data_IF_118994194716
#
_entry.id   IF_118994194716
#
_cell.length_a   1.000
_cell.length_b   1.000
_cell.length_c   1.000
_cell.angle_alpha   90.00
_cell.angle_beta   90.00
_cell.angle_gamma   90.00
#
_symmetry.space_group_name_H-M   'P 1'
#
loop_
_entity.id
_entity.type
_entity.pdbx_description
1 polymer ?
#
# COMPACT_ATOMS: atom_id res chain seq x y z
N UNK A 1 -5.72 7.29 -19.00
CA UNK A 1 -5.05 7.43 -17.84
C UNK A 1 -4.05 6.34 -17.16
N UNK A 2 -2.86 6.84 -17.11
CA UNK A 2 -2.43 6.16 -16.42
C UNK A 2 -2.57 5.79 -14.91
N UNK A 3 -2.36 4.39 -14.00
CA UNK A 3 -2.54 4.30 -13.13
C UNK A 3 -1.12 3.70 -12.76
N UNK A 4 -0.66 3.87 -11.33
CA UNK A 4 0.14 3.23 -10.48
C UNK A 4 -0.36 2.04 -9.25
N UNK A 5 -0.03 0.41 -9.47
CA UNK A 5 -0.38 -0.34 -8.54
C UNK A 5 0.56 -0.56 -7.89
N UNK A 6 0.90 -0.76 -6.58
CA UNK A 6 1.40 -0.71 -5.30
C UNK A 6 1.04 -2.13 -4.95
N UNK A 7 1.95 -3.13 -4.92
CA UNK A 7 1.26 -4.54 -4.31
C UNK A 7 2.74 -4.67 -2.86
N UNK A 8 2.00 -4.63 -1.55
CA UNK A 8 2.84 -5.34 -0.74
C UNK A 8 2.82 -6.68 -0.76
N UNK A 9 4.05 -7.18 -0.90
CA UNK A 9 3.97 -8.91 -0.72
C UNK A 9 4.17 -9.81 0.23
N UNK A 10 5.02 -8.93 1.32
CA UNK A 10 5.93 -8.99 2.46
C UNK A 10 4.72 -9.13 3.65
N UNK A 11 3.69 -9.07 3.42
CA UNK A 11 2.66 -9.55 4.36
C UNK A 11 2.40 -11.15 4.34
N UNK A 12 2.60 -11.80 5.85
CA UNK A 12 2.76 -13.29 6.56
C UNK A 12 1.59 -13.80 6.26
N UNK A 13 1.66 -14.85 5.68
CA UNK A 13 -0.40 -15.90 4.99
C UNK A 13 -0.69 -15.43 7.14
N UNK A 14 0.16 -15.79 8.23
CA UNK A 14 -0.46 -15.59 9.35
C UNK A 14 -0.36 -14.73 10.09
N UNK A 15 -0.79 -13.93 10.87
CA UNK A 15 -0.30 -12.87 11.95
C UNK A 15 -0.27 -11.30 11.00
N UNK A 16 0.54 -11.18 11.41
CA UNK A 16 1.27 -9.23 11.32
C UNK A 16 2.54 -9.43 11.11
N UNK A 17 3.30 -8.60 10.21
CA UNK A 17 4.92 -8.39 9.97
C UNK A 17 5.60 -8.17 11.51
N UNK A 18 6.56 -8.81 11.24
CA UNK A 18 7.63 -8.87 12.99
C UNK A 18 7.56 -7.25 13.24
N UNK A 19 8.44 -6.51 11.74
CA UNK A 19 9.08 -5.08 11.79
C UNK A 19 7.97 -4.51 11.00
N UNK A 20 7.69 -3.23 11.69
CA UNK A 20 6.97 -2.31 10.78
C UNK A 20 7.36 -1.79 9.39
N UNK A 21 8.45 -1.53 9.47
CA UNK A 21 9.32 -0.74 9.15
C UNK A 21 9.60 -0.95 6.90
N UNK A 22 9.30 -2.39 6.83
CA UNK A 22 8.62 -2.51 5.22
C UNK A 22 7.30 -1.77 4.76
N UNK A 23 6.27 -2.37 5.93
CA UNK A 23 4.62 -1.67 5.56
C UNK A 23 5.26 -0.12 5.65
N UNK A 24 5.77 0.56 6.85
CA UNK A 24 5.61 2.05 6.46
C UNK A 24 6.73 2.59 4.98
N UNK A 25 7.47 2.02 5.00
CA UNK A 25 8.26 2.23 3.29
C UNK A 25 7.66 2.41 2.16
N UNK A 26 6.92 1.27 2.12
CA UNK A 26 5.68 1.31 1.16
C UNK A 26 4.74 2.21 1.29
N UNK A 27 3.94 2.41 2.34
CA UNK A 27 3.01 3.37 2.59
C UNK A 27 3.26 4.46 2.56
N UNK A 28 4.59 5.38 2.12
CA UNK A 28 5.64 6.43 2.16
C UNK A 28 5.59 6.08 0.62
N UNK A 29 6.18 5.54 -0.26
CA UNK A 29 6.06 5.24 -1.11
C UNK A 29 5.07 5.50 -2.26
N UNK A 30 3.93 4.96 -1.85
CA UNK A 30 2.58 4.69 -2.63
C UNK A 30 2.12 6.54 -2.49
N UNK A 31 1.86 6.70 -1.48
CA UNK A 31 1.62 8.20 -1.08
C UNK A 31 2.17 9.43 -1.49
N UNK A 32 3.76 8.93 -1.70
CA UNK A 32 4.39 9.69 -2.58
C UNK A 32 4.23 10.05 -4.20
N UNK A 33 4.02 8.59 -4.70
CA UNK A 33 3.49 8.23 -5.92
C UNK A 33 2.52 9.08 -6.43
N UNK A 34 1.04 9.30 -5.11
CA UNK A 34 -0.02 9.75 -5.87
C UNK A 34 -0.19 11.33 -6.13
N UNK A 35 -0.61 11.53 -7.74
CA UNK A 35 -0.33 13.03 -7.90
C UNK A 35 -1.18 13.92 -6.99
N UNK A 36 -0.90 15.19 -7.01
CA UNK A 36 -1.48 16.14 -6.33
C UNK A 36 -3.02 16.82 -7.59
N UNK A 37 -4.05 16.48 -7.07
CA UNK A 37 -4.97 16.61 -7.90
C UNK A 37 -5.80 15.58 -8.35
N UNK A 38 -4.88 14.42 -7.79
CA UNK A 38 -5.30 13.21 -8.06
C UNK A 38 -6.91 12.80 -6.84
N UNK A 39 -7.66 11.67 -7.46
CA UNK A 39 -8.73 11.57 -6.38
C UNK A 39 -7.94 10.62 -5.31
N UNK A 40 -8.86 9.99 -3.88
CA UNK A 40 -8.46 9.00 -3.08
C UNK A 40 -7.73 8.01 -3.82
N UNK A 41 -6.53 7.28 -3.23
CA UNK A 41 -5.94 6.45 -3.09
C UNK A 41 -6.68 4.79 -2.85
N UNK A 42 -7.18 4.21 -3.84
CA UNK A 42 -7.76 3.16 -3.51
C UNK A 42 -6.90 1.82 -2.70
N UNK A 43 -7.41 1.28 -2.03
CA UNK A 43 -6.52 0.21 -0.98
C UNK A 43 -7.62 -0.65 -0.79
N UNK A 44 -7.14 -2.18 -1.06
CA UNK A 44 -8.06 -3.30 -0.98
C UNK A 44 -6.99 -4.05 -0.60
N UNK A 45 -7.41 -4.56 0.28
CA UNK A 45 -6.81 -6.56 0.36
C UNK A 45 -8.14 -7.77 0.17
N UNK A 46 -7.90 -8.86 0.76
CA UNK A 46 -9.63 -9.94 0.34
C UNK A 46 -10.61 -8.98 0.74
N UNK A 47 -10.95 -8.57 2.19
CA UNK A 47 -11.99 -8.52 2.36
C UNK A 47 -12.28 -6.83 2.60
N UNK A 48 -11.02 -6.04 2.29
CA UNK A 48 -11.42 -4.51 2.25
C UNK A 48 -11.72 -3.68 3.31
N UNK A 49 -11.64 -4.56 4.82
CA UNK A 49 -12.04 -4.17 6.13
C UNK A 49 -11.09 -3.36 7.28
#
# INVERSE_FOLDING_TARGET
RVVLQFHYTNWPDHGTPEHPLPILSFVRQSAAANPIGAGPIIAHCSAGV
#
